data_IF_824117468070
#
_entry.id   IF_824117468070
#
_cell.length_a   1.000
_cell.length_b   1.000
_cell.length_c   1.000
_cell.angle_alpha   90.00
_cell.angle_beta   90.00
_cell.angle_gamma   90.00
#
_symmetry.space_group_name_H-M   'P 1'
#
loop_
_entity.id
_entity.type
_entity.pdbx_description
1 polymer ?
#
# COMPACT_ATOMS: atom_id res chain seq x y z
N UNK A 1 15.78 -13.41 47.65
CA UNK A 1 16.31 -11.60 47.42
C UNK A 1 15.22 -10.99 46.73
N UNK A 2 14.56 -9.84 47.76
CA UNK A 2 13.35 -9.39 46.67
C UNK A 2 13.80 -8.80 45.39
N UNK A 3 13.69 -8.28 44.40
CA UNK A 3 14.20 -7.24 43.06
C UNK A 3 12.90 -6.54 43.46
N UNK A 4 12.72 -5.39 43.86
CA UNK A 4 11.88 -4.49 44.12
C UNK A 4 11.73 -3.85 43.19
N UNK A 5 10.87 -3.73 42.06
CA UNK A 5 10.50 -3.11 41.15
C UNK A 5 9.98 -1.78 41.24
N UNK A 6 10.84 -0.67 40.89
CA UNK A 6 10.64 0.83 40.92
C UNK A 6 9.85 0.80 39.74
N UNK A 7 8.90 1.58 40.19
CA UNK A 7 7.80 2.15 39.04
C UNK A 7 8.56 3.60 38.90
N UNK A 8 9.01 3.80 37.15
CA UNK A 8 9.39 5.15 36.62
C UNK A 8 8.15 5.98 36.99
N UNK A 9 8.14 7.18 37.44
CA UNK A 9 6.47 7.74 37.49
C UNK A 9 6.78 8.35 36.11
N UNK A 10 6.02 8.39 34.96
CA UNK A 10 6.25 8.79 33.78
C UNK A 10 5.24 10.26 34.01
N UNK A 11 6.38 11.46 34.39
CA UNK A 11 5.91 12.66 34.57
C UNK A 11 5.72 13.16 33.11
N UNK A 12 4.99 13.06 32.54
CA UNK A 12 4.31 13.83 31.21
C UNK A 12 4.83 15.59 31.30
N UNK A 13 5.79 15.29 31.29
CA UNK A 13 6.02 17.28 31.03
C UNK A 13 5.50 17.48 29.80
N UNK A 14 4.62 18.19 29.67
CA UNK A 14 3.59 18.84 28.49
C UNK A 14 4.32 20.37 28.31
N UNK A 15 5.37 20.16 27.98
CA UNK A 15 6.12 21.83 27.42
C UNK A 15 5.03 22.23 26.63
N UNK A 16 4.41 23.31 26.53
CA UNK A 16 3.53 24.00 25.52
C UNK A 16 4.31 24.58 24.72
N UNK A 17 4.73 23.87 23.76
CA UNK A 17 5.53 24.56 22.56
C UNK A 17 5.00 25.60 21.86
N UNK A 18 5.04 26.71 22.61
CA UNK A 18 4.88 28.02 21.98
C UNK A 18 5.57 28.57 20.94
N UNK A 19 5.26 28.21 19.34
CA UNK A 19 6.15 28.48 18.51
C UNK A 19 6.33 30.13 18.87
N UNK A 20 7.73 30.18 17.94
CA UNK A 20 8.09 32.00 17.92
C UNK A 20 7.56 33.02 17.26
N UNK A 21 7.30 33.97 17.15
CA UNK A 21 6.13 34.30 16.61
C UNK A 21 7.32 35.27 15.70
N UNK A 22 6.34 35.42 14.65
CA UNK A 22 7.07 35.52 12.90
C UNK A 22 6.78 37.51 12.87
N UNK A 23 7.22 37.73 11.81
CA UNK A 23 7.80 39.48 11.69
C UNK A 23 6.06 39.86 11.29
N UNK A 24 4.93 39.16 11.13
CA UNK A 24 3.95 39.27 10.44
C UNK A 24 3.61 40.48 11.78
N UNK A 25 2.96 41.67 10.82
CA UNK A 25 2.06 42.53 11.73
C UNK A 25 0.70 42.44 12.06
N UNK A 26 0.02 41.96 11.84
CA UNK A 26 -1.40 41.72 11.64
C UNK A 26 -1.41 40.46 12.92
N UNK A 27 -0.36 39.56 12.32
CA UNK A 27 -0.53 37.56 12.95
C UNK A 27 0.51 37.53 12.59
N UNK A 28 1.19 37.36 14.07
CA UNK A 28 2.86 36.81 13.96
C UNK A 28 3.00 35.35 14.40
N UNK A 29 2.55 34.41 13.50
CA UNK A 29 2.31 33.13 13.87
C UNK A 29 3.07 32.64 12.75
N UNK A 30 4.02 31.54 13.10
CA UNK A 30 4.71 30.77 12.80
C UNK A 30 4.49 29.22 12.90
N UNK A 31 4.99 28.45 11.92
CA UNK A 31 4.87 27.22 11.79
C UNK A 31 6.28 25.92 11.69
N UNK A 32 5.96 25.01 12.81
CA UNK A 32 7.10 24.17 12.60
C UNK A 32 7.23 23.16 11.48
N UNK A 33 8.52 23.08 10.67
CA UNK A 33 8.51 22.22 9.67
C UNK A 33 9.66 21.33 10.02
N UNK A 34 9.83 20.35 9.18
CA UNK A 34 11.06 19.63 9.00
C UNK A 34 11.35 19.70 7.36
N UNK A 35 12.84 19.88 7.55
CA UNK A 35 13.52 19.99 6.06
C UNK A 35 13.35 18.56 5.21
N UNK A 36 13.10 18.13 4.33
CA UNK A 36 13.98 16.99 3.66
C UNK A 36 14.33 17.21 2.56
N UNK A 37 15.54 17.62 2.17
CA UNK A 37 16.60 18.05 1.47
C UNK A 37 17.90 17.55 1.45
N UNK A 38 18.45 16.94 0.09
CA UNK A 38 19.83 16.70 0.65
C UNK A 38 21.19 17.58 1.47
N UNK A 39 20.62 18.20 1.73
CA UNK A 39 21.77 19.30 2.09
C UNK A 39 21.48 19.29 3.32
N UNK A 40 19.86 19.03 3.92
CA UNK A 40 19.38 19.75 5.23
C UNK A 40 18.04 18.39 5.66
N UNK A 41 18.78 16.99 5.62
CA UNK A 41 17.12 16.27 6.21
C UNK A 41 16.92 16.15 7.30
N UNK A 42 15.97 15.93 7.65
CA UNK A 42 15.08 15.79 8.98
C UNK A 42 15.65 17.07 9.71
N UNK A 43 16.35 18.50 9.06
CA UNK A 43 16.29 19.50 10.18
C UNK A 43 15.26 20.06 10.04
N UNK A 44 14.52 20.70 11.30
CA UNK A 44 13.27 21.14 11.81
C UNK A 44 13.77 22.68 11.89
N UNK A 45 12.45 23.57 11.88
CA UNK A 45 12.49 24.90 11.37
C UNK A 45 11.30 25.46 11.96
N UNK A 46 11.42 26.72 12.21
CA UNK A 46 10.08 27.54 12.07
C UNK A 46 10.45 28.64 11.01
N UNK A 47 9.03 28.58 10.51
CA UNK A 47 8.97 29.69 9.05
C UNK A 47 7.73 30.50 9.56
N UNK A 48 7.41 31.56 8.77
CA UNK A 48 6.20 32.22 8.63
C UNK A 48 4.80 31.11 8.21
N UNK A 49 4.00 30.80 9.10
CA UNK A 49 2.56 30.27 8.40
C UNK A 49 2.10 30.81 7.49
N UNK A 50 2.31 31.56 6.58
CA UNK A 50 1.88 32.18 5.14
C UNK A 50 2.73 31.89 4.40
N UNK A 51 4.16 31.72 4.72
CA UNK A 51 5.26 31.74 3.73
C UNK A 51 4.91 30.58 2.37
N UNK A 52 3.92 29.56 2.40
CA UNK A 52 3.71 28.95 1.20
C UNK A 52 2.32 29.29 0.84
N UNK A 53 1.25 30.38 1.40
CA UNK A 53 0.10 30.52 0.86
C UNK A 53 -0.11 31.93 0.43
N UNK A 54 0.86 32.80 0.53
CA UNK A 54 0.79 34.16 0.62
C UNK A 54 1.91 34.90 -0.02
N UNK A 55 1.60 35.54 -1.12
CA UNK A 55 3.00 36.55 -1.36
C UNK A 55 3.44 37.68 -0.36
N UNK A 56 2.51 37.86 0.37
CA UNK A 56 2.61 38.44 1.96
C UNK A 56 2.86 38.37 2.97
N UNK A 57 3.55 37.19 2.68
CA UNK A 57 4.48 36.79 3.66
C UNK A 57 5.41 37.05 4.35
N UNK A 58 5.79 36.98 5.16
CA UNK A 58 7.56 37.87 6.06
C UNK A 58 8.25 36.87 5.84
N UNK A 59 9.54 36.80 5.73
CA UNK A 59 10.61 36.15 5.86
C UNK A 59 11.19 35.36 6.89
N UNK A 60 10.33 35.45 7.64
CA UNK A 60 10.56 34.56 9.08
C UNK A 60 11.09 33.30 8.98
N UNK A 61 12.41 33.16 9.73
CA UNK A 61 13.02 31.74 9.02
C UNK A 61 13.43 31.44 10.49
N UNK A 62 13.53 30.46 11.51
CA UNK A 62 14.53 30.24 12.39
C UNK A 62 14.75 28.44 12.40
N UNK A 63 16.03 28.09 12.26
CA UNK A 63 16.79 26.96 12.83
C UNK A 63 16.22 26.23 14.30
N UNK A 64 15.66 25.09 14.34
CA UNK A 64 15.37 24.66 15.43
C UNK A 64 16.51 23.64 16.62
N UNK A 65 17.39 23.10 15.48
CA UNK A 65 18.47 22.40 15.73
C UNK A 65 19.27 22.70 15.07
N UNK A 66 20.81 22.75 15.59
CA UNK A 66 22.09 22.20 15.43
C UNK A 66 22.35 21.83 14.04
N UNK A 67 23.26 22.61 13.21
CA UNK A 67 23.24 21.42 11.71
C UNK A 67 24.14 19.91 11.91
N UNK A 68 23.83 19.02 11.19
CA UNK A 68 24.27 18.04 11.72
C UNK A 68 25.32 17.57 10.98
N UNK A 69 26.64 16.49 11.35
CA UNK A 69 27.78 16.62 10.87
C UNK A 69 27.41 16.25 8.97
N UNK A 70 28.22 16.07 8.48
CA UNK A 70 28.00 15.59 6.59
C UNK A 70 27.37 14.20 6.37
N UNK A 71 28.60 13.35 7.51
CA UNK A 71 28.23 11.92 7.52
C UNK A 71 26.40 11.52 8.07
N UNK A 72 26.33 11.82 9.24
CA UNK A 72 24.88 12.01 9.16
C UNK A 72 23.88 12.56 8.44
N UNK A 73 24.13 13.39 7.73
CA UNK A 73 23.02 14.29 6.32
C UNK A 73 23.36 13.02 5.48
N UNK A 74 24.01 12.94 5.05
CA UNK A 74 24.17 11.61 3.78
C UNK A 74 23.69 10.42 4.51
N UNK A 75 24.00 9.56 5.42
CA UNK A 75 22.54 8.53 5.98
C UNK A 75 21.96 8.81 5.91
N UNK A 76 21.02 9.67 6.74
CA UNK A 76 19.48 10.02 6.79
C UNK A 76 19.00 10.16 5.31
N UNK A 77 20.07 11.12 4.69
CA UNK A 77 19.25 11.22 2.96
C UNK A 77 18.81 9.74 2.50
N UNK A 78 19.99 9.25 2.07
CA UNK A 78 20.13 7.67 1.78
C UNK A 78 18.99 6.67 2.58
N UNK A 79 18.83 6.80 3.61
CA UNK A 79 17.59 6.31 4.21
C UNK A 79 16.35 6.42 3.88
N UNK A 80 16.69 7.89 3.73
CA UNK A 80 14.62 8.32 3.17
C UNK A 80 14.83 7.65 1.48
N UNK A 81 15.79 7.92 0.61
CA UNK A 81 15.74 7.47 -1.01
C UNK A 81 15.53 5.74 -0.82
N UNK A 82 15.77 5.33 0.25
CA UNK A 82 15.96 3.86 0.03
C UNK A 82 14.46 3.61 0.50
N UNK A 83 13.66 4.11 1.63
CA UNK A 83 12.17 4.09 2.07
C UNK A 83 11.54 4.31 1.08
N UNK A 84 11.55 5.48 -0.12
CA UNK A 84 10.93 5.87 -0.89
C UNK A 84 11.01 4.89 -2.07
N UNK A 85 11.97 4.65 -2.23
CA UNK A 85 12.01 3.45 -3.09
C UNK A 85 10.83 2.21 -2.90
N UNK A 86 11.32 1.57 -1.72
CA UNK A 86 10.66 0.57 -1.00
C UNK A 86 8.97 0.56 -1.35
N UNK A 87 8.55 2.34 -0.68
CA UNK A 87 7.51 2.26 -0.77
C UNK A 87 6.36 1.97 -2.52
N UNK A 88 7.33 3.20 -3.02
CA UNK A 88 6.66 1.80 -4.99
C UNK A 88 7.06 1.24 -5.09
N UNK A 89 7.67 -0.11 -4.52
CA UNK A 89 8.23 -1.19 -5.45
C UNK A 89 7.21 -1.98 -4.36
N UNK A 90 6.87 -1.28 -3.27
CA UNK A 90 5.60 -2.26 -2.27
C UNK A 90 4.05 -2.09 -2.67
N UNK A 91 3.80 -1.25 -3.07
CA UNK A 91 3.02 -0.81 -4.11
C UNK A 91 2.45 -1.69 -5.22
N UNK A 92 3.52 -1.79 -6.39
CA UNK A 92 3.81 -2.40 -6.83
C UNK A 92 3.46 -4.29 -6.69
N UNK A 93 4.00 -4.49 -6.09
CA UNK A 93 4.04 -5.81 -5.40
C UNK A 93 2.76 -5.86 -5.04
N UNK A 94 1.68 -5.23 -4.14
CA UNK A 94 0.81 -5.46 -3.82
C UNK A 94 -0.70 -5.38 -5.26
N UNK A 95 -0.37 -4.75 -6.14
CA UNK A 95 -0.90 -4.67 -7.76
C UNK A 95 -0.77 -6.08 -8.23
N UNK A 96 0.55 -6.13 -8.28
CA UNK A 96 0.43 -7.72 -8.90
C UNK A 96 0.22 -8.81 -8.10
N UNK A 97 0.09 -8.98 -6.79
CA UNK A 97 -0.97 -10.00 -5.94
C UNK A 97 -2.06 -9.90 -6.50
N UNK A 98 -2.75 -8.53 -6.21
CA UNK A 98 -4.35 -8.57 -7.21
C UNK A 98 -4.60 -9.30 -8.62
N UNK A 99 -3.75 -9.15 -8.77
CA UNK A 99 -3.41 -9.95 -10.63
C UNK A 99 -3.52 -11.04 -10.26
N UNK A 100 -2.90 -11.42 -9.50
CA UNK A 100 -2.56 -13.21 -9.48
C UNK A 100 -3.76 -13.56 -8.77
N UNK A 101 -4.30 -12.90 -7.70
CA UNK A 101 -5.50 -13.90 -6.95
C UNK A 101 -6.55 -13.83 -7.83
N UNK A 102 -6.93 -12.54 -8.42
CA UNK A 102 -7.97 -12.71 -9.98
C UNK A 102 -7.77 -13.81 -10.89
N UNK A 103 -6.23 -13.52 -11.19
CA UNK A 103 -6.01 -15.18 -11.90
C UNK A 103 -6.37 -16.86 -11.85
N UNK A 104 -5.78 -16.51 -9.98
CA UNK A 104 -6.57 -17.86 -9.88
C UNK A 104 -8.15 -18.67 -9.63
N UNK A 105 -8.52 -17.38 -9.27
CA UNK A 105 -10.14 -17.25 -9.10
C UNK A 105 -10.29 -17.53 -10.97
N UNK A 106 -10.05 -17.46 -11.62
CA UNK A 106 -10.57 -17.21 -12.98
C UNK A 106 -10.27 -18.58 -13.67
N UNK A 107 -8.77 -19.03 -13.63
CA UNK A 107 -8.62 -20.33 -13.67
C UNK A 107 -8.76 -20.98 -13.08
N UNK A 108 -9.44 -21.25 -11.42
CA UNK A 108 -10.15 -21.94 -10.91
C UNK A 108 -12.06 -22.25 -11.64
N UNK A 109 -12.71 -21.26 -11.46
CA UNK A 109 -13.78 -20.96 -13.17
C UNK A 109 -13.68 -21.53 -14.56
N UNK A 110 -12.61 -21.67 -15.36
CA UNK A 110 -12.08 -22.10 -16.13
C UNK A 110 -12.20 -23.71 -16.10
N UNK A 111 -11.98 -24.06 -15.01
CA UNK A 111 -11.82 -25.80 -15.00
C UNK A 111 -13.05 -26.18 -14.64
N UNK A 112 -14.11 -25.71 -13.61
CA UNK A 112 -15.17 -25.96 -12.89
C UNK A 112 -15.90 -26.34 -14.63
N UNK A 113 -16.09 -24.92 -15.66
CA UNK A 113 -16.64 -24.84 -16.13
C UNK A 113 -16.40 -26.19 -17.45
N UNK A 114 -14.81 -26.48 -17.83
CA UNK A 114 -14.76 -27.30 -18.90
C UNK A 114 -15.20 -29.06 -17.83
N UNK A 115 -14.78 -29.01 -17.01
CA UNK A 115 -15.33 -29.73 -15.86
C UNK A 115 -17.11 -30.33 -16.20
N UNK A 116 -17.62 -29.59 -16.04
CA UNK A 116 -19.30 -29.24 -16.34
C UNK A 116 -19.83 -29.70 -17.75
N UNK A 117 -18.71 -29.30 -18.46
CA UNK A 117 -19.30 -29.47 -20.35
C UNK A 117 -19.05 -30.43 -20.58
N UNK A 118 -17.82 -31.43 -20.19
CA UNK A 118 -17.28 -32.69 -20.38
C UNK A 118 -18.49 -33.63 -19.45
N UNK A 119 -18.93 -33.42 -18.30
CA UNK A 119 -20.21 -34.04 -17.54
C UNK A 119 -21.52 -34.01 -18.90
N UNK A 120 -22.04 -33.13 -19.28
CA UNK A 120 -22.74 -32.93 -20.44
C UNK A 120 -22.22 -33.48 -21.61
N UNK A 121 -21.67 -33.49 -22.02
CA UNK A 121 -21.14 -34.44 -22.86
C UNK A 121 -21.25 -35.78 -23.23
N UNK A 122 -20.81 -36.21 -21.86
CA UNK A 122 -20.64 -37.78 -21.57
C UNK A 122 -22.21 -38.16 -21.50
N UNK A 123 -22.97 -37.30 -21.12
CA UNK A 123 -24.32 -37.94 -20.75
C UNK A 123 -25.54 -37.39 -22.28
N UNK A 124 -24.92 -36.87 -23.09
CA UNK A 124 -25.46 -36.88 -24.24
C UNK A 124 -24.92 -37.92 -25.23
N UNK A 125 -23.48 -38.41 -25.37
CA UNK A 125 -23.16 -39.74 -25.98
C UNK A 125 -23.48 -40.62 -25.55
N UNK A 126 -24.14 -40.85 -24.41
CA UNK A 126 -24.61 -42.10 -23.42
C UNK A 126 -26.00 -42.29 -23.76
N UNK A 127 -26.22 -41.03 -24.08
CA UNK A 127 -27.92 -41.29 -24.94
C UNK A 127 -27.86 -41.55 -26.27
N UNK A 128 -26.83 -41.02 -27.10
CA UNK A 128 -27.02 -41.13 -28.41
C UNK A 128 -26.69 -42.78 -28.55
N UNK A 129 -25.76 -43.75 -27.84
CA UNK A 129 -25.08 -44.80 -27.73
C UNK A 129 -26.75 -45.51 -27.41
N UNK A 130 -27.41 -45.57 -26.43
CA UNK A 130 -28.51 -45.87 -26.27
C UNK A 130 -29.45 -46.07 -27.34
N UNK A 131 -29.32 -44.67 -27.89
CA UNK A 131 -30.21 -44.98 -29.38
C UNK A 131 -30.16 -45.41 -30.34
N UNK A 132 -28.87 -45.57 -30.54
CA UNK A 132 -28.20 -46.15 -31.62
C UNK A 132 -28.17 -47.91 -31.60
N UNK A 133 -28.22 -48.18 -30.56
CA UNK A 133 -28.20 -50.05 -30.40
C UNK A 133 -29.95 -50.03 -30.18
N UNK A 134 -31.04 -48.98 -30.37
CA UNK A 134 -32.24 -49.49 -30.43
C UNK A 134 -32.45 -49.35 -31.85
N UNK A 135 -32.11 -48.51 -32.65
CA UNK A 135 -32.28 -48.88 -33.85
C UNK A 135 -31.49 -49.68 -34.89
N UNK A 136 -30.37 -49.97 -34.54
CA UNK A 136 -29.73 -51.41 -35.12
C UNK A 136 -30.52 -52.66 -34.48
N UNK A 137 -30.71 -52.66 -33.36
CA UNK A 137 -31.71 -53.96 -33.11
C UNK A 137 -33.24 -53.63 -34.17
N UNK A 138 -34.04 -52.82 -34.17
CA UNK A 138 -35.22 -52.43 -35.16
C UNK A 138 -34.84 -52.84 -36.50
N UNK A 139 -33.60 -52.22 -37.07
CA UNK A 139 -33.32 -52.91 -38.70
C UNK A 139 -32.94 -54.30 -38.68
N UNK A 140 -32.39 -54.90 -37.83
CA UNK A 140 -31.63 -56.36 -37.62
C UNK A 140 -33.27 -56.94 -37.87
N UNK A 141 -34.20 -56.34 -37.03
CA UNK A 141 -35.47 -57.21 -36.55
C UNK A 141 -36.36 -56.82 -38.33
N UNK A 142 -35.94 -56.03 -39.10
CA UNK A 142 -37.20 -55.47 -40.32
C UNK A 142 -36.24 -56.05 -41.38
N UNK A 143 -35.13 -56.60 -40.89
CA UNK A 143 -34.05 -57.72 -42.83
C UNK A 143 -34.32 -58.85 -42.61
N UNK A 144 -34.89 -59.73 -41.69
CA UNK A 144 -35.49 -60.74 -41.14
C UNK A 144 -37.23 -61.29 -41.47
N UNK A 145 -38.52 -60.41 -41.75
CA UNK A 145 -38.94 -60.40 -41.73
C UNK A 145 -39.56 -60.03 -43.12
#
# INVERSE_FOLDING_TARGET
MSSSSESYSNVAIYRVEVNPPCLCRDQPRSKFREAWKPNNPAHRFYNCAKSMISKNSCNFFQWLDPTLPKHYKDTLWNMKLRIDYLLVRNDQVVKLQKKVEKHKLLKKAEKELVEARIQELLIETQILKKMLKKVVLIALECSFG
#
